data_IF_253878181834
#
_entry.id   IF_253878181834
#
_cell.length_a   1.000
_cell.length_b   1.000
_cell.length_c   1.000
_cell.angle_alpha   90.00
_cell.angle_beta   90.00
_cell.angle_gamma   90.00
#
_symmetry.space_group_name_H-M   'P 1'
#
loop_
_entity.id
_entity.type
_entity.pdbx_description
1 polymer ?
#
# COMPACT_ATOMS: atom_id res chain seq x y z
N UNK A 1 -2.45 -17.87 11.68
CA UNK A 1 -4.03 -19.64 10.83
C UNK A 1 -4.68 -19.21 10.45
N UNK A 2 -5.78 -19.17 9.37
CA UNK A 2 -7.14 -18.51 8.95
C UNK A 2 -8.09 -18.48 10.39
N UNK A 3 -8.10 -19.55 11.19
CA UNK A 3 -9.13 -19.82 12.42
C UNK A 3 -8.70 -18.58 13.65
N UNK A 4 -7.54 -18.45 13.75
CA UNK A 4 -6.68 -17.31 14.62
C UNK A 4 -7.06 -15.61 14.23
N UNK A 5 -7.57 -15.49 12.42
CA UNK A 5 -7.62 -14.22 12.11
C UNK A 5 -9.26 -14.40 11.89
N UNK A 6 -9.74 -15.16 12.08
CA UNK A 6 -11.37 -15.46 12.36
C UNK A 6 -11.81 -15.15 13.94
N UNK A 7 -11.06 -15.17 14.76
CA UNK A 7 -11.15 -15.25 16.10
C UNK A 7 -11.04 -13.98 16.67
N UNK A 8 -9.75 -13.52 15.64
CA UNK A 8 -9.75 -12.10 16.19
C UNK A 8 -10.84 -10.89 15.66
N UNK A 9 -11.88 -11.39 14.45
CA UNK A 9 -12.99 -11.06 13.53
C UNK A 9 -14.09 -10.78 14.38
N UNK A 10 -14.06 -11.79 14.87
CA UNK A 10 -15.88 -12.45 15.85
C UNK A 10 -15.16 -10.92 17.38
N UNK A 11 -13.82 -11.57 17.71
CA UNK A 11 -13.72 -10.68 19.10
C UNK A 11 -13.99 -9.07 18.69
N UNK A 12 -13.73 -8.53 17.86
CA UNK A 12 -13.93 -7.08 16.96
C UNK A 12 -15.02 -6.91 17.11
N UNK A 13 -16.26 -7.61 16.42
CA UNK A 13 -17.37 -7.87 15.93
C UNK A 13 -18.24 -7.91 17.24
N UNK A 14 -18.09 -8.20 18.20
CA UNK A 14 -18.65 -7.77 19.44
C UNK A 14 -18.70 -6.63 20.12
N UNK A 15 -17.88 -5.34 19.45
CA UNK A 15 -18.13 -4.27 19.47
C UNK A 15 -19.37 -3.63 18.62
N UNK A 16 -20.31 -2.42 19.48
CA UNK A 16 -21.51 -2.84 18.43
C UNK A 16 -20.91 -1.44 17.31
N UNK A 17 -20.19 -0.52 17.50
CA UNK A 17 -19.42 0.11 16.80
C UNK A 17 -18.32 -0.41 15.67
N UNK A 18 -18.37 -1.92 15.71
CA UNK A 18 -17.71 -2.25 14.96
C UNK A 18 -18.42 -3.93 13.89
N UNK A 19 -19.78 -4.21 14.76
CA UNK A 19 -20.33 -5.65 14.21
C UNK A 19 -20.42 -5.26 13.08
N UNK A 20 -20.72 -4.63 11.92
CA UNK A 20 -20.54 -4.32 10.61
C UNK A 20 -19.18 -4.49 9.42
N UNK A 21 -18.02 -4.28 10.60
CA UNK A 21 -16.86 -4.28 10.08
C UNK A 21 -16.76 -5.38 9.03
N UNK A 22 -16.75 -4.93 7.80
CA UNK A 22 -15.93 -5.61 6.61
C UNK A 22 -14.51 -6.14 6.47
N UNK A 23 -13.96 -7.37 6.22
CA UNK A 23 -12.63 -7.54 5.93
C UNK A 23 -12.50 -8.11 4.65
N UNK A 24 -11.58 -8.10 4.02
CA UNK A 24 -10.97 -9.08 3.02
C UNK A 24 -9.66 -9.79 3.22
N UNK A 25 -9.84 -10.89 2.40
CA UNK A 25 -8.87 -12.28 3.08
C UNK A 25 -8.35 -12.28 1.24
N UNK A 26 -7.13 -12.47 1.67
CA UNK A 26 -5.86 -12.81 0.78
C UNK A 26 -4.84 -14.08 1.31
N UNK A 27 -5.15 -15.45 0.39
CA UNK A 27 -4.13 -16.41 0.95
C UNK A 27 -2.74 -15.70 0.78
N UNK A 28 -1.87 -16.30 1.77
CA UNK A 28 -0.47 -16.42 1.43
C UNK A 28 -0.11 -17.47 1.72
N UNK A 29 1.02 -18.35 1.53
CA UNK A 29 1.74 -19.62 1.70
C UNK A 29 2.43 -19.65 2.77
N UNK A 30 3.14 -18.46 3.75
CA UNK A 30 3.73 -18.02 4.49
C UNK A 30 3.53 -16.86 5.57
N UNK A 31 2.97 -16.72 6.73
CA UNK A 31 3.14 -15.59 7.57
C UNK A 31 3.75 -14.22 7.02
N UNK A 32 2.86 -13.41 6.71
CA UNK A 32 3.28 -12.02 6.10
C UNK A 32 3.80 -10.94 6.77
N UNK A 33 3.47 -10.99 8.37
CA UNK A 33 3.65 -10.21 9.39
C UNK A 33 4.51 -10.63 10.34
N UNK A 34 5.87 -9.76 10.78
CA UNK A 34 6.24 -10.76 11.80
C UNK A 34 5.95 -10.61 13.32
N UNK A 35 5.18 -9.86 13.39
CA UNK A 35 4.22 -9.48 14.74
C UNK A 35 3.36 -8.58 14.89
N UNK A 36 1.91 -8.98 15.46
CA UNK A 36 0.80 -7.62 15.30
C UNK A 36 1.67 -6.29 16.38
N UNK A 37 0.71 -5.51 15.68
CA UNK A 37 1.23 -4.07 16.11
C UNK A 37 -0.56 -3.19 16.49
N UNK A 38 -0.56 -2.80 17.27
CA UNK A 38 -1.53 -1.74 17.77
C UNK A 38 -1.22 -0.57 17.74
N UNK A 39 -1.33 0.88 17.42
CA UNK A 39 -0.60 1.61 17.39
C UNK A 39 -2.06 2.78 17.71
N UNK A 40 -2.36 3.92 18.28
CA UNK A 40 -3.27 4.71 18.81
C UNK A 40 -2.49 5.80 17.77
N UNK A 41 -3.33 6.40 16.66
CA UNK A 41 -2.87 7.41 16.25
C UNK A 41 -4.33 8.59 15.76
N UNK A 42 -3.68 9.98 15.29
CA UNK A 42 -4.67 11.15 15.02
C UNK A 42 -5.66 10.59 13.82
N UNK A 43 -4.75 10.27 13.32
CA UNK A 43 -5.73 9.34 11.98
C UNK A 43 -5.36 8.32 11.59
N UNK A 44 -6.41 7.32 11.50
CA UNK A 44 -5.93 6.44 10.53
C UNK A 44 -5.46 6.27 9.11
N UNK A 45 -5.17 7.33 8.41
CA UNK A 45 -4.73 7.14 7.43
C UNK A 45 -4.50 8.37 7.49
N UNK A 46 -2.77 9.45 7.45
CA UNK A 46 -2.69 10.18 7.94
C UNK A 46 -2.33 11.29 6.37
N UNK A 47 -3.65 12.75 6.01
CA UNK A 47 -3.76 13.07 5.56
C UNK A 47 -3.66 14.57 5.89
N UNK A 48 -3.52 15.28 7.22
CA UNK A 48 -3.50 16.19 7.88
C UNK A 48 -4.47 16.80 7.43
N UNK A 49 -5.53 16.45 7.23
CA UNK A 49 -6.99 17.72 7.01
C UNK A 49 -7.95 17.83 7.67
N UNK A 50 -8.41 17.90 9.01
CA UNK A 50 -9.05 17.91 10.12
C UNK A 50 -10.71 17.82 9.78
N UNK A 51 -10.64 19.30 8.54
CA UNK A 51 -11.94 19.34 8.32
C UNK A 51 -12.58 18.74 7.15
N UNK A 52 -11.70 17.60 6.92
CA UNK A 52 -12.03 16.48 5.83
C UNK A 52 -13.28 15.68 6.67
N UNK A 53 -14.16 14.92 6.44
CA UNK A 53 -15.26 14.02 6.83
C UNK A 53 -15.58 13.16 5.94
N UNK A 54 -15.14 11.97 6.03
CA UNK A 54 -15.25 11.02 5.42
C UNK A 54 -16.25 10.49 5.17
N UNK A 55 -16.98 10.17 6.42
CA UNK A 55 -18.07 9.75 6.70
C UNK A 55 -19.65 10.33 5.96
N UNK A 56 -18.94 11.40 5.91
CA UNK A 56 -20.32 12.65 5.07
C UNK A 56 -20.25 13.10 3.81
N UNK A 57 -18.76 13.04 3.48
CA UNK A 57 -17.97 13.83 2.17
C UNK A 57 -17.52 13.18 1.00
N UNK A 58 -17.35 11.76 1.27
CA UNK A 58 -16.84 10.70 0.37
C UNK A 58 -17.38 10.74 -1.31
N UNK A 59 -16.52 10.25 -2.11
CA UNK A 59 -16.81 10.60 -3.05
C UNK A 59 -17.66 9.30 -3.98
N UNK A 60 -18.15 9.08 -5.13
CA UNK A 60 -19.18 7.80 -5.68
C UNK A 60 -18.24 7.04 -5.71
N UNK A 61 -18.61 6.04 -5.17
CA UNK A 61 -17.72 4.00 -5.05
C UNK A 61 -18.31 4.22 -6.55
N UNK A 62 -18.08 3.47 -6.93
CA UNK A 62 -17.29 2.31 -8.34
C UNK A 62 -16.75 1.41 -7.96
N UNK A 63 -18.01 0.19 -8.54
CA UNK A 63 -17.98 -1.03 -8.38
C UNK A 63 -16.42 -1.47 -9.66
N UNK A 64 -15.77 -2.83 -9.30
CA UNK A 64 -14.73 -2.39 -10.08
C UNK A 64 -15.15 -3.30 -11.79
N UNK A 65 -16.33 -3.79 -11.65
CA UNK A 65 -16.83 -4.23 -13.12
C UNK A 65 -16.95 -3.00 -13.45
N UNK A 66 -17.38 -1.72 -13.02
CA UNK A 66 -17.65 -0.63 -13.75
C UNK A 66 -16.69 0.08 -13.93
N UNK A 67 -15.94 0.01 -13.52
CA UNK A 67 -14.04 0.64 -13.26
C UNK A 67 -13.42 1.34 -14.96
N UNK A 68 -13.56 0.14 -15.33
CA UNK A 68 -12.59 0.55 -16.94
C UNK A 68 -13.45 1.57 -17.74
N UNK A 69 -14.89 1.02 -17.59
CA UNK A 69 -15.93 1.85 -18.61
C UNK A 69 -15.30 3.97 -18.14
N UNK A 70 -15.59 3.83 -16.78
CA UNK A 70 -15.15 4.73 -16.14
C UNK A 70 -13.76 5.96 -16.51
N UNK A 71 -13.01 4.69 -16.37
CA UNK A 71 -11.62 5.33 -16.60
C UNK A 71 -10.87 5.44 -17.86
N UNK A 72 -11.75 4.64 -18.96
CA UNK A 72 -11.50 4.81 -20.62
C UNK A 72 -11.77 6.25 -21.03
N UNK A 73 -12.98 6.80 -20.12
CA UNK A 73 -13.38 8.39 -20.70
C UNK A 73 -12.44 9.29 -20.50
N UNK A 74 -12.27 9.97 -21.88
CA UNK A 74 -11.26 10.57 -22.04
C UNK A 74 -11.29 11.84 -21.24
N UNK A 75 -12.58 11.98 -20.97
CA UNK A 75 -13.08 13.72 -20.19
C UNK A 75 -12.94 13.04 -18.46
N UNK A 76 -12.27 12.11 -17.92
CA UNK A 76 -12.21 11.85 -16.63
C UNK A 76 -10.94 12.22 -16.61
N UNK A 77 -10.35 12.53 -15.18
CA UNK A 77 -8.86 12.51 -14.77
C UNK A 77 -8.79 11.37 -14.02
N UNK A 78 -7.75 10.43 -14.32
CA UNK A 78 -7.48 9.20 -13.21
C UNK A 78 -6.57 9.51 -12.73
N UNK A 79 -6.52 9.50 -11.07
CA UNK A 79 -5.41 10.19 -10.42
C UNK A 79 -5.31 8.72 -9.36
N UNK A 80 -3.33 8.49 -9.49
CA UNK A 80 -3.04 7.62 -7.71
C UNK A 80 -3.18 8.14 -7.03
N UNK A 81 -3.80 7.86 -5.85
CA UNK A 81 -3.83 8.52 -4.37
C UNK A 81 -2.55 7.66 -4.04
N UNK A 82 -2.18 6.99 -4.26
CA UNK A 82 -0.68 6.26 -3.35
C UNK A 82 0.76 7.32 -3.75
N UNK A 83 1.72 6.42 -2.81
CA UNK A 83 3.25 7.31 -2.79
C UNK A 83 3.71 6.67 -3.89
N UNK A 84 4.97 7.34 -4.58
CA UNK A 84 5.84 7.37 -5.64
C UNK A 84 6.06 5.95 -5.62
N UNK A 85 6.72 5.51 -4.67
CA UNK A 85 7.53 4.09 -4.82
C UNK A 85 6.08 2.89 -4.71
N UNK A 86 4.81 3.47 -4.49
CA UNK A 86 3.60 2.28 -4.88
C UNK A 86 3.21 2.35 -6.44
N UNK A 87 3.64 3.27 -6.98
CA UNK A 87 3.41 3.97 -8.09
C UNK A 87 4.11 3.32 -9.12
N UNK A 88 5.78 3.42 -8.79
CA UNK A 88 6.51 2.60 -9.37
C UNK A 88 6.47 1.15 -9.27
N UNK A 89 5.77 0.08 -8.61
CA UNK A 89 5.42 -1.07 -8.70
C UNK A 89 4.20 -1.31 -9.83
N UNK A 90 3.39 -0.72 -10.26
CA UNK A 90 2.43 -1.04 -10.98
C UNK A 90 1.29 0.36 -10.66
N UNK A 91 0.77 0.95 -11.69
CA UNK A 91 -0.52 1.60 -11.54
C UNK A 91 -1.47 1.63 -12.94
N UNK A 92 -2.54 1.65 -12.86
CA UNK A 92 -3.80 2.12 -13.77
C UNK A 92 -2.89 3.02 -15.47
N UNK A 93 -3.50 2.11 -16.43
CA UNK A 93 -2.69 2.63 -17.88
C UNK A 93 -3.73 4.07 -17.93
N UNK A 94 -2.68 5.26 -18.25
CA UNK A 94 -3.07 6.80 -17.87
C UNK A 94 -3.24 7.23 -16.85
N UNK A 95 -3.35 7.02 -15.80
CA UNK A 95 -3.43 7.38 -14.65
C UNK A 95 -2.25 8.76 -14.32
N UNK A 96 -2.36 9.77 -13.42
CA UNK A 96 -1.84 10.65 -13.16
C UNK A 96 -1.13 10.47 -11.96
N UNK A 97 0.35 9.92 -11.35
CA UNK A 97 1.30 10.02 -10.39
C UNK A 97 1.34 11.36 -10.20
N UNK A 98 0.84 11.45 -8.60
CA UNK A 98 1.06 13.26 -7.83
C UNK A 98 2.83 13.04 -7.42
N UNK A 99 3.10 11.57 -7.45
CA UNK A 99 4.81 11.84 -7.30
C UNK A 99 4.93 12.12 -5.84
N UNK A 100 3.87 11.81 -4.85
CA UNK A 100 4.16 12.08 -3.55
C UNK A 100 4.63 11.24 -2.51
N UNK A 101 5.83 11.56 -1.67
CA UNK A 101 6.36 10.36 -0.85
C UNK A 101 5.76 10.26 0.94
N UNK A 102 4.90 11.04 0.55
CA UNK A 102 3.83 10.89 2.01
C UNK A 102 2.29 11.33 1.50
N UNK A 103 1.06 10.39 1.21
CA UNK A 103 -0.20 10.95 1.82
C UNK A 103 -0.65 12.31 2.20
N UNK A 104 0.63 13.17 3.05
CA UNK A 104 0.29 14.05 3.54
C UNK A 104 0.75 15.71 2.41
N UNK A 105 1.34 14.98 1.25
CA UNK A 105 1.47 16.19 0.58
C UNK A 105 0.63 16.09 -0.12
N UNK A 106 -0.76 15.01 -0.42
CA UNK A 106 -1.52 15.20 -1.47
C UNK A 106 -2.11 16.55 -1.59
N UNK A 107 -2.63 16.86 -0.73
CA UNK A 107 -3.68 18.25 -0.49
C UNK A 107 -2.78 19.63 -1.03
N UNK A 108 -1.77 19.82 -0.72
CA UNK A 108 -0.69 20.69 -1.67
C UNK A 108 -0.55 20.55 -3.15
N UNK A 109 0.08 19.25 -3.67
CA UNK A 109 -0.02 18.95 -4.71
C UNK A 109 -1.69 19.30 -5.47
N UNK A 110 -2.52 18.78 -5.07
CA UNK A 110 -4.04 18.72 -5.96
C UNK A 110 -4.03 20.18 -5.94
N UNK A 111 -3.67 21.73 -4.85
CA UNK A 111 -4.34 22.74 -5.29
C UNK A 111 -3.41 23.71 -6.20
N UNK A 112 -1.76 22.95 -6.67
CA UNK A 112 -1.14 23.57 -7.67
C UNK A 112 -1.28 22.48 -8.81
N UNK A 113 -2.46 21.73 -9.15
CA UNK A 113 -3.35 21.62 -10.50
C UNK A 113 -4.48 22.25 -10.73
N UNK A 114 -4.10 23.35 -11.35
CA UNK A 114 -5.31 24.21 -11.74
C UNK A 114 -5.77 23.80 -13.17
N UNK A 115 -5.17 22.51 -14.12
CA UNK A 115 -5.57 22.21 -15.13
C UNK A 115 -6.43 21.25 -14.59
N UNK A 116 -6.75 20.33 -13.83
CA UNK A 116 -7.23 19.84 -13.04
C UNK A 116 -8.79 20.69 -12.86
N UNK A 117 -8.85 21.69 -12.38
CA UNK A 117 -10.15 22.30 -12.46
C UNK A 117 -11.06 22.66 -13.48
N UNK A 118 -10.37 22.11 -14.42
CA UNK A 118 -11.22 22.50 -16.00
C UNK A 118 -11.70 21.06 -16.53
N UNK A 119 -11.57 20.20 -15.94
CA UNK A 119 -12.52 19.00 -16.19
C UNK A 119 -13.18 18.78 -14.60
N UNK A 120 -14.82 18.35 -14.75
CA UNK A 120 -15.40 18.07 -13.70
C UNK A 120 -15.31 16.67 -12.88
N UNK A 121 -14.98 15.62 -13.71
CA UNK A 121 -14.55 14.48 -13.70
C UNK A 121 -13.23 13.74 -12.81
N UNK A 122 -13.34 12.99 -11.95
CA UNK A 122 -12.24 12.84 -11.44
C UNK A 122 -11.89 11.12 -10.87
N UNK A 123 -11.52 10.32 -11.20
CA UNK A 123 -11.81 8.82 -10.87
C UNK A 123 -10.40 8.93 -9.89
N UNK A 124 -10.18 8.30 -8.70
CA UNK A 124 -9.29 8.22 -7.61
C UNK A 124 -9.03 6.56 -7.38
N UNK A 125 -7.95 5.76 -7.24
CA UNK A 125 -7.74 4.95 -6.26
C UNK A 125 -6.98 4.68 -5.51
N UNK A 126 -6.54 3.90 -4.98
CA UNK A 126 -5.75 3.26 -4.20
C UNK A 126 -5.86 2.08 -3.80
N UNK A 127 -4.44 1.14 -3.03
CA UNK A 127 -4.35 0.05 -2.45
C UNK A 127 -5.79 -0.55 -2.36
N UNK A 128 -6.47 -0.26 -1.42
CA UNK A 128 -7.43 -1.06 -0.36
C UNK A 128 -8.85 0.26 -0.28
N UNK A 129 -8.82 1.01 -0.64
CA UNK A 129 -9.87 2.35 -0.85
C UNK A 129 -9.68 3.33 0.45
N UNK A 130 -8.95 3.00 1.47
CA UNK A 130 -9.12 4.04 2.69
C UNK A 130 -8.52 5.27 2.29
N UNK A 131 -7.38 5.85 1.52
CA UNK A 131 -6.51 6.87 1.25
C UNK A 131 -8.07 8.04 0.27
N UNK A 132 -8.41 7.51 -0.80
CA UNK A 132 -9.55 7.18 -1.50
C UNK A 132 -10.98 8.01 -0.68
N UNK A 133 -11.32 7.23 0.55
CA UNK A 133 -12.14 7.69 1.27
C UNK A 133 -11.95 9.68 1.68
N UNK A 134 -11.08 9.96 1.87
CA UNK A 134 -10.53 11.15 2.29
C UNK A 134 -10.26 11.92 1.20
N UNK A 135 -9.55 11.52 0.00
CA UNK A 135 -8.93 12.00 -0.90
C UNK A 135 -10.18 12.87 -1.83
N UNK A 136 -10.90 11.92 -2.06
CA UNK A 136 -12.02 12.27 -2.82
C UNK A 136 -12.78 13.34 -2.62
N UNK A 137 -13.37 13.07 -0.37
CA UNK A 137 -13.49 13.89 0.29
C UNK A 137 -13.24 15.42 0.17
N UNK A 138 -11.87 15.63 0.09
CA UNK A 138 -10.91 16.40 -0.55
C UNK A 138 -10.68 17.21 -1.63
N UNK A 139 -10.95 16.46 -2.28
CA UNK A 139 -11.16 17.26 -3.71
C UNK A 139 -12.66 17.66 -3.98
N UNK A 140 -13.60 17.56 -3.16
CA UNK A 140 -15.05 17.83 -3.19
C UNK A 140 -15.31 18.96 -2.16
N UNK A 141 -14.47 19.37 -1.61
CA UNK A 141 -13.93 20.46 -0.64
C UNK A 141 -13.12 21.83 -1.45
N UNK A 142 -12.73 20.76 -2.37
CA UNK A 142 -12.34 22.34 -3.41
C UNK A 142 -12.64 22.31 -4.63
N UNK A 143 -14.11 21.88 -4.62
CA UNK A 143 -15.03 22.65 -5.79
C UNK A 143 -15.10 21.28 -7.09
N UNK A 144 -14.35 20.32 -7.06
CA UNK A 144 -14.55 19.21 -7.52
C UNK A 144 -15.96 18.58 -7.57
N UNK A 145 -16.89 18.56 -8.57
CA UNK A 145 -18.36 18.33 -9.03
C UNK A 145 -18.80 16.50 -8.59
N UNK A 146 -17.43 15.98 -9.48
CA UNK A 146 -17.98 14.26 -9.77
C UNK A 146 -16.77 13.88 -9.60
N UNK A 147 -16.63 13.72 -8.40
CA UNK A 147 -15.31 12.83 -7.64
C UNK A 147 -15.44 11.16 -7.53
N UNK A 148 -15.19 10.12 -8.37
CA UNK A 148 -15.67 8.77 -7.76
C UNK A 148 -13.98 8.24 -7.31
N UNK A 149 -14.24 6.97 -6.96
CA UNK A 149 -13.18 6.14 -6.20
C UNK A 149 -13.46 4.83 -6.32
N UNK A 150 -12.63 4.12 -6.80
CA UNK A 150 -12.55 2.77 -7.12
C UNK A 150 -13.22 2.09 -6.05
N UNK A 151 -13.96 1.07 -5.54
CA UNK A 151 -14.55 0.65 -4.41
C UNK A 151 -13.97 -0.95 -3.99
N UNK A 152 -13.17 -1.11 -3.02
CA UNK A 152 -12.51 -1.74 -2.59
C UNK A 152 -11.13 -1.86 -2.92
N UNK A 153 -10.91 -0.64 -3.83
CA UNK A 153 -9.57 -0.12 -4.15
C UNK A 153 -8.93 -1.19 -5.09
N UNK A 154 -7.54 -1.29 -5.72
CA UNK A 154 -6.40 -1.78 -6.67
C UNK A 154 -6.61 -3.62 -6.07
N UNK A 155 -6.90 -3.87 -5.05
CA UNK A 155 -6.72 -5.54 -4.39
C UNK A 155 -8.57 -5.73 -4.90
N UNK A 156 -9.23 -5.23 -4.40
CA UNK A 156 -10.38 -5.77 -5.20
C UNK A 156 -10.80 -5.68 -6.20
N UNK A 157 -10.12 -4.60 -7.01
CA UNK A 157 -10.23 -4.81 -9.34
C UNK A 157 -8.82 -6.15 -9.59
N UNK A 158 -8.24 -6.32 -9.02
CA UNK A 158 -7.16 -7.36 -9.06
C UNK A 158 -7.73 -8.78 -8.66
N UNK A 159 -8.48 -9.03 -7.89
CA UNK A 159 -9.39 -10.18 -7.06
C UNK A 159 -10.63 -10.54 -8.47
N UNK A 160 -11.34 -9.61 -9.16
CA UNK A 160 -12.41 -9.30 -9.59
C UNK A 160 -12.90 -9.79 -10.94
N UNK A 161 -11.63 -8.57 -11.79
CA UNK A 161 -11.26 -8.62 -12.50
C UNK A 161 -10.55 -9.18 -13.77
N UNK A 162 -10.93 -9.75 -14.84
CA UNK A 162 -10.33 -10.74 -15.44
C UNK A 162 -8.83 -10.37 -16.22
N UNK A 163 -7.91 -10.57 -15.89
CA UNK A 163 -6.78 -10.36 -16.46
C UNK A 163 -6.65 -9.68 -17.71
N UNK A 164 -6.94 -9.96 -18.52
CA UNK A 164 -7.33 -9.82 -19.95
C UNK A 164 -8.32 -9.14 -20.73
N UNK A 165 -8.74 -8.34 -19.89
CA UNK A 165 -10.05 -6.70 -19.55
C UNK A 165 -9.08 -6.20 -18.68
N UNK A 166 -7.94 -6.34 -17.99
CA UNK A 166 -8.07 -5.50 -17.30
C UNK A 166 -6.62 -4.25 -17.94
N UNK A 167 -7.04 -2.41 -16.95
CA UNK A 167 -6.41 -1.71 -17.53
C UNK A 167 -4.80 -1.61 -15.64
N UNK A 168 -4.93 -2.14 -15.72
CA UNK A 168 -3.91 -2.38 -14.22
C UNK A 168 -2.60 -2.72 -15.40
N UNK A 169 -1.40 -1.99 -15.07
CA UNK A 169 -0.05 -1.98 -15.45
C UNK A 169 1.01 -2.34 -14.39
N UNK A 170 1.53 -3.74 -14.36
CA UNK A 170 2.39 -3.82 -13.76
C UNK A 170 1.70 -4.45 -12.45
N UNK A 171 2.32 -4.62 -10.73
CA UNK A 171 1.93 -4.88 -9.63
C UNK A 171 1.64 -4.20 -8.83
N UNK A 172 1.06 -4.56 -7.97
CA UNK A 172 -0.31 -3.51 -6.63
C UNK A 172 1.21 -4.10 -5.71
N UNK A 173 1.88 -2.77 -5.27
CA UNK A 173 2.60 -3.04 -3.91
C UNK A 173 1.35 -2.94 -2.60
N UNK A 174 2.39 -3.92 -1.86
CA UNK A 174 0.67 -4.48 -0.57
C UNK A 174 2.39 -3.87 0.81
N UNK A 175 1.46 -3.50 1.69
CA UNK A 175 2.57 -3.49 3.37
C UNK A 175 2.65 -4.54 3.70
N UNK A 176 3.00 -5.27 3.20
CA UNK A 176 3.77 -6.99 4.28
C UNK A 176 4.50 -7.44 3.66
N UNK A 177 5.02 -8.35 3.92
CA UNK A 177 6.60 -9.32 3.79
C UNK A 177 5.76 -9.69 1.60
N UNK A 178 5.08 -9.48 1.06
CA UNK A 178 4.97 -9.83 -0.04
C UNK A 178 5.56 -9.02 -1.04
N UNK A 179 5.60 -7.77 -0.57
CA UNK A 179 6.06 -6.56 -1.33
C UNK A 179 4.83 -5.93 -2.71
N UNK A 180 4.98 -6.70 -2.93
CA UNK A 180 4.01 -6.62 -3.88
C UNK A 180 2.69 -7.84 -4.44
N UNK A 181 1.33 -7.37 -5.15
CA UNK A 181 0.87 -8.56 -5.52
C UNK A 181 0.26 -8.29 -6.92
N UNK A 182 -0.04 -9.57 -7.77
CA UNK A 182 -0.51 -9.52 -9.16
C UNK A 182 -1.98 -10.11 -9.09
N UNK A 183 -2.10 -9.97 -10.50
CA UNK A 183 -4.19 -10.43 -10.88
C UNK A 183 -3.92 -11.85 -9.35
N UNK A 184 -5.11 -12.02 -9.13
CA UNK A 184 -5.61 -13.12 -8.66
C UNK A 184 -5.15 -12.73 -7.08
N UNK A 185 -4.51 -11.56 -6.60
CA UNK A 185 -3.51 -11.24 -5.61
C UNK A 185 -2.73 -12.31 -5.45
N UNK A 186 -1.73 -12.97 -6.51
CA UNK A 186 -0.87 -14.03 -5.75
C UNK A 186 0.36 -13.03 -5.82
N UNK A 187 1.36 -13.78 -4.83
CA UNK A 187 2.63 -12.97 -4.61
C UNK A 187 3.15 -12.71 -5.82
N UNK A 188 3.69 -11.35 -5.92
CA UNK A 188 4.70 -10.25 -6.91
C UNK A 188 5.86 -10.65 -6.91
N UNK A 189 6.42 -10.39 -8.03
CA UNK A 189 8.09 -10.24 -7.98
C UNK A 189 9.03 -9.57 -7.33
N UNK A 190 8.68 -8.31 -7.08
CA UNK A 190 9.12 -7.07 -6.38
C UNK A 190 9.74 -7.86 -5.25
N UNK A 191 11.31 -7.80 -4.82
CA UNK A 191 11.53 -7.12 -3.23
C UNK A 191 11.93 -6.36 -2.28
N UNK A 192 12.10 -6.36 -1.49
CA UNK A 192 12.05 -4.85 -0.55
C UNK A 192 13.55 -5.04 -0.44
N UNK A 193 14.30 -3.39 -0.88
CA UNK A 193 15.23 -3.54 -0.17
C UNK A 193 15.29 -2.86 1.20
N UNK A 194 16.09 -4.02 2.23
CA UNK A 194 16.02 -3.57 3.66
C UNK A 194 16.87 -2.40 4.20
N UNK A 195 17.44 -1.92 3.53
CA UNK A 195 17.97 -0.50 3.47
C UNK A 195 17.31 0.58 3.75
N UNK A 196 16.77 1.14 2.10
CA UNK A 196 15.78 2.25 2.30
C UNK A 196 14.56 1.97 2.30
N UNK A 197 13.87 0.95 2.21
CA UNK A 197 12.43 0.16 2.13
C UNK A 197 11.95 0.82 1.17
N UNK A 198 12.84 0.70 -0.29
CA UNK A 198 11.92 1.05 -1.76
C UNK A 198 11.53 -0.36 -1.86
N UNK A 199 10.39 -0.72 -3.44
CA UNK A 199 10.68 -2.01 -3.88
C UNK A 199 11.62 -1.98 -4.62
N UNK A 200 12.01 -3.61 -4.81
CA UNK A 200 13.00 -3.50 -6.32
C UNK A 200 12.78 -4.72 -7.39
N UNK A 201 12.61 -4.48 -8.03
CA UNK A 201 12.19 -4.96 -9.67
C UNK A 201 13.17 -6.18 -9.93
N UNK A 202 13.39 -6.98 -10.51
CA UNK A 202 14.02 -8.50 -10.80
C UNK A 202 15.54 -7.82 -11.70
N UNK A 203 15.06 -6.49 -12.40
CA UNK A 203 16.16 -5.57 -13.32
C UNK A 203 16.80 -5.11 -12.10
N UNK A 204 16.54 -4.30 -10.97
CA UNK A 204 17.18 -3.84 -10.14
C UNK A 204 18.28 -4.62 -9.24
N UNK A 205 17.89 -6.26 -9.01
CA UNK A 205 18.06 -6.99 -9.11
C UNK A 205 19.30 -7.27 -9.37
N UNK A 206 19.21 -7.41 -10.48
CA UNK A 206 20.49 -7.82 -11.43
C UNK A 206 21.41 -6.33 -11.95
N UNK A 207 21.24 -5.33 -11.05
CA UNK A 207 22.09 -4.57 -11.20
C UNK A 207 23.30 -4.69 -10.46
N UNK A 208 24.66 -3.95 -10.55
CA UNK A 208 25.51 -3.85 -10.15
C UNK A 208 25.51 -3.22 -8.59
N UNK A 209 24.59 -2.26 -8.58
CA UNK A 209 24.09 -1.62 -7.55
C UNK A 209 23.42 -2.01 -6.80
N UNK A 210 23.02 -3.36 -6.42
CA UNK A 210 21.81 -4.40 -5.91
C UNK A 210 23.35 -5.22 -4.87
N UNK A 211 22.94 -5.00 -3.67
CA UNK A 211 23.26 -5.88 -2.71
C UNK A 211 22.52 -6.37 -1.67
N UNK A 212 21.87 -7.66 -1.57
CA UNK A 212 20.61 -7.92 -0.73
C UNK A 212 20.73 -7.71 0.81
N UNK A 213 19.87 -6.60 1.11
CA UNK A 213 19.89 -6.43 2.43
C UNK A 213 20.90 -4.74 2.71
N UNK A 214 21.42 -4.26 1.71
CA UNK A 214 22.36 -3.53 2.34
C UNK A 214 22.02 -2.64 1.10
N UNK A 215 22.00 -3.14 -0.17
CA UNK A 215 21.96 -1.34 -1.06
C UNK A 215 21.03 -1.64 -2.44
N UNK A 216 20.14 -0.27 -3.08
CA UNK A 216 19.99 -1.28 -4.14
C UNK A 216 19.93 0.06 -5.18
N UNK A 217 19.67 -0.14 -6.37
CA UNK A 217 19.89 1.36 -7.52
C UNK A 217 19.33 2.74 -6.69
N UNK A 218 18.21 2.30 -5.96
CA UNK A 218 17.52 3.58 -5.55
C UNK A 218 18.27 4.24 -4.40
N UNK A 219 19.12 4.02 -3.69
CA UNK A 219 19.89 4.04 -2.50
C UNK A 219 21.13 4.34 -2.73
N UNK A 220 22.06 4.12 -3.73
CA UNK A 220 23.21 4.32 -3.73
C UNK A 220 24.28 4.80 -3.54
N UNK A 221 23.39 5.83 -3.12
CA UNK A 221 24.46 7.41 -2.69
C UNK A 221 23.65 7.71 -1.42
N UNK A 222 23.03 7.38 -0.74
CA UNK A 222 22.14 7.80 0.83
C UNK A 222 22.54 7.40 1.80
N UNK A 223 23.21 6.27 2.00
CA UNK A 223 24.46 5.99 3.15
C UNK A 223 25.55 5.25 3.14
N UNK A 224 25.53 5.83 4.22
CA UNK A 224 27.52 5.98 4.41
C UNK A 224 28.11 4.40 4.50
N UNK A 225 29.22 4.10 4.47
CA UNK A 225 29.37 2.84 4.48
C UNK A 225 29.51 2.16 6.33
N UNK A 226 29.77 3.16 7.06
CA UNK A 226 29.41 2.80 8.03
C UNK A 226 27.68 2.26 8.74
N UNK A 227 26.87 2.40 7.48
CA UNK A 227 25.68 2.49 7.76
C UNK A 227 25.22 1.05 7.04
N UNK A 228 26.51 1.14 5.89
CA UNK A 228 26.11 -0.35 4.82
C UNK A 228 27.04 -1.28 5.72
N UNK A 229 27.57 -1.18 6.70
CA UNK A 229 28.35 -2.49 7.47
C UNK A 229 27.30 -2.96 7.92
N UNK A 230 26.74 -2.03 9.08
CA UNK A 230 25.50 -2.38 9.52
C UNK A 230 24.55 -3.06 9.25
N UNK A 231 23.86 -2.74 7.82
CA UNK A 231 23.06 -3.11 7.04
C UNK A 231 23.64 -4.65 6.69
N UNK A 232 24.74 -5.44 6.37
CA UNK A 232 25.26 -6.49 6.10
C UNK A 232 25.32 -7.25 7.11
N UNK A 233 25.69 -6.70 8.42
CA UNK A 233 25.44 -7.64 9.43
C UNK A 233 24.01 -7.76 9.94
N UNK A 234 23.26 -6.94 10.09
CA UNK A 234 21.66 -7.22 10.00
C UNK A 234 21.68 -8.32 9.05
N UNK A 235 21.98 -8.22 7.70
CA UNK A 235 21.77 -9.46 6.74
C UNK A 235 22.07 -10.59 6.95
N UNK A 236 23.06 -10.74 7.12
CA UNK A 236 24.14 -11.93 7.84
C UNK A 236 23.34 -12.89 9.03
N UNK A 237 23.17 -11.87 9.89
CA UNK A 237 22.16 -12.36 10.99
C UNK A 237 20.87 -12.99 11.03
N UNK A 238 20.07 -12.31 9.97
CA UNK A 238 18.80 -12.88 9.16
C UNK A 238 18.98 -14.25 8.39
N UNK A 239 20.55 -14.62 7.71
CA UNK A 239 20.79 -15.36 6.82
C UNK A 239 20.78 -16.72 7.70
N UNK A 240 21.82 -16.18 8.58
CA UNK A 240 22.13 -17.42 9.59
C UNK A 240 20.68 -18.00 10.57
N UNK A 241 20.03 -17.07 11.10
CA UNK A 241 18.77 -17.50 11.66
C UNK A 241 17.98 -18.82 10.64
N UNK A 242 17.85 -17.84 9.20
CA UNK A 242 17.04 -18.70 8.45
C UNK A 242 17.54 -19.99 8.02
N UNK A 243 18.79 -20.39 8.05
CA UNK A 243 19.74 -21.48 8.01
C UNK A 243 19.19 -22.29 9.16
N UNK A 244 19.26 -21.27 10.27
CA UNK A 244 18.83 -22.40 11.76
C UNK A 244 17.21 -22.58 11.91
N UNK A 245 16.95 -22.27 10.72
CA UNK A 245 14.72 -22.49 10.86
C UNK A 245 14.70 -21.56 12.03
N UNK A 246 15.89 -20.77 12.58
CA UNK A 246 15.23 -19.66 13.78
C UNK A 246 14.15 -18.33 13.22
N UNK A 247 13.56 -17.57 13.69
CA UNK A 247 12.89 -16.53 13.81
C UNK A 247 14.28 -15.38 14.20
N UNK A 248 14.62 -14.66 13.10
CA UNK A 248 15.43 -13.50 13.57
C UNK A 248 14.55 -12.44 13.85
N UNK A 249 13.80 -11.71 13.09
CA UNK A 249 13.04 -10.58 13.10
C UNK A 249 11.45 -10.89 14.10
N UNK A 250 11.56 -10.31 15.11
CA UNK A 250 10.15 -10.66 15.98
C UNK A 250 10.18 -11.58 16.83
N UNK A 251 11.32 -12.53 16.94
CA UNK A 251 11.85 -13.19 18.30
C UNK A 251 11.58 -13.23 19.28
N UNK A 252 10.28 -13.77 19.85
CA UNK A 252 10.60 -13.89 21.74
C UNK A 252 11.50 -14.49 21.79
N UNK A 253 12.00 -14.13 23.01
CA UNK A 253 13.44 -14.42 23.92
C UNK A 253 12.55 -15.18 25.18
N UNK A 254 12.56 -16.12 25.94
CA UNK A 254 11.99 -16.80 26.53
C UNK A 254 12.12 -16.06 28.10
N UNK A 255 11.54 -15.56 28.77
CA UNK A 255 11.45 -14.26 30.11
C UNK A 255 12.56 -15.30 30.97
N UNK A 256 13.88 -15.30 30.94
CA UNK A 256 14.86 -16.19 31.80
C UNK A 256 13.94 -16.56 32.89
N UNK A 257 14.11 -17.78 33.32
CA UNK A 257 13.15 -18.00 34.51
C UNK A 257 14.06 -17.35 35.90
N UNK A 258 13.19 -17.07 36.25
CA UNK A 258 13.31 -15.77 37.42
C UNK A 258 14.13 -17.02 38.52
N UNK A 259 16.10 -16.97 38.51
CA UNK A 259 16.67 -17.68 39.88
C UNK A 259 16.23 -17.64 41.07
N UNK A 260 15.73 -18.89 41.19
CA UNK A 260 15.34 -18.69 42.29
C UNK A 260 16.46 -18.90 43.61
#
# INVERSE_FOLDING_TARGET
>A
SPEGVHAVLAFLRNDLRLADLEHKEAPAEAMPFHRMKVRLKKEIVTMGMPSVDPATQAGIYVDPADWNDLISDPNVILIDARNDYEVAVGTFQGAIDPQTKSFREFPAWLREQEALRTKPRVAMFCTGGIRCEKSTAFLRTEGFDEVYHLKGGILKYLETVPEDESLWEGECFVFDQRVAVGHGLEPGSYALCHACGMPVSEADQASVHYEPGVRCPHCIDQFSEDERARFRERQRQMELAFARGEPHIGRRFDEPEAAS
#
